data_IF_075004617677
#
_entry.id   IF_075004617677
#
_cell.length_a   1.000
_cell.length_b   1.000
_cell.length_c   1.000
_cell.angle_alpha   90.00
_cell.angle_beta   90.00
_cell.angle_gamma   90.00
#
_symmetry.space_group_name_H-M   'P 1'
#
loop_
_entity.id
_entity.type
_entity.pdbx_description
1 polymer ?
#
# COMPACT_ATOMS: atom_id res chain seq x y z
N UNK A 1 -24.02 -3.39 0.80
CA UNK A 1 -23.85 -2.62 1.57
C UNK A 1 -22.48 -2.56 1.75
N UNK A 2 -21.77 -1.74 0.96
CA UNK A 2 -20.48 -2.91 0.81
C UNK A 2 -19.35 -1.68 0.73
N UNK A 3 -19.21 -0.23 0.67
CA UNK A 3 -18.10 0.16 -0.06
C UNK A 3 -17.98 1.28 0.68
N UNK A 4 -18.46 2.02 1.65
CA UNK A 4 -17.68 3.38 2.19
C UNK A 4 -17.54 3.27 3.84
N UNK A 5 -17.78 2.64 4.40
CA UNK A 5 -17.38 2.53 5.87
C UNK A 5 -16.21 2.31 6.65
N UNK A 6 -15.55 1.38 6.19
CA UNK A 6 -14.12 0.81 6.60
C UNK A 6 -12.84 1.03 6.43
N UNK A 7 -12.99 1.43 4.97
CA UNK A 7 -11.73 2.21 4.26
C UNK A 7 -11.02 3.49 4.71
N UNK A 8 -12.15 3.90 5.79
CA UNK A 8 -12.03 5.33 6.04
C UNK A 8 -11.14 5.65 7.63
N UNK A 9 -11.88 4.65 8.44
CA UNK A 9 -11.35 4.51 9.76
C UNK A 9 -9.88 3.67 10.28
N UNK A 10 -9.40 2.87 9.78
CA UNK A 10 -8.48 1.96 9.85
C UNK A 10 -7.59 2.13 9.64
N UNK A 11 -7.43 3.48 8.45
CA UNK A 11 -5.85 3.94 8.02
C UNK A 11 -5.36 4.93 8.69
N UNK A 12 -6.33 5.43 9.82
CA UNK A 12 -6.04 6.48 10.08
C UNK A 12 -5.34 5.62 11.95
N UNK A 13 -4.62 5.81 12.68
CA UNK A 13 -4.39 7.24 13.46
C UNK A 13 -2.69 6.68 14.08
N UNK A 14 -1.50 7.22 13.39
CA UNK A 14 0.10 7.70 14.32
C UNK A 14 0.27 6.63 14.76
N UNK A 15 1.20 5.96 14.17
CA UNK A 15 2.70 5.30 15.25
C UNK A 15 2.79 3.73 15.49
N UNK A 16 1.36 4.12 16.55
CA UNK A 16 1.31 2.89 17.22
C UNK A 16 0.57 1.68 16.58
N UNK A 17 -0.23 1.34 15.40
CA UNK A 17 -0.56 0.56 15.40
C UNK A 17 -0.21 0.34 13.91
N UNK A 18 0.54 0.38 13.64
CA UNK A 18 1.61 0.02 12.13
C UNK A 18 1.32 -1.64 12.32
N UNK A 19 1.82 -2.54 13.29
CA UNK A 19 1.80 -4.14 13.00
C UNK A 19 0.11 -4.42 13.31
N UNK A 20 -0.65 -3.45 13.88
CA UNK A 20 -2.46 -4.01 13.47
C UNK A 20 -2.78 -3.85 12.14
N UNK A 21 -2.44 -2.58 11.46
CA UNK A 21 -2.27 -2.45 10.66
C UNK A 21 -2.17 -3.62 9.52
N UNK A 22 -0.86 -3.63 9.49
CA UNK A 22 -0.27 -4.77 8.43
C UNK A 22 -0.89 -6.46 9.05
N UNK A 23 -1.58 -7.13 10.29
CA UNK A 23 -1.62 -8.07 10.36
C UNK A 23 -3.35 -8.42 9.79
N UNK A 24 -4.33 -7.00 9.65
CA UNK A 24 -5.39 -7.12 9.37
C UNK A 24 -5.39 -7.13 7.67
N UNK A 25 -4.64 -6.43 7.38
CA UNK A 25 -3.98 -6.53 5.54
C UNK A 25 -3.83 -7.95 5.09
N UNK A 26 -2.69 -8.73 5.80
CA UNK A 26 -2.41 -9.87 5.91
C UNK A 26 -3.40 -11.04 6.10
N UNK A 27 -4.73 -10.95 7.05
CA UNK A 27 -5.80 -11.96 7.28
C UNK A 27 -6.83 -10.94 5.86
N UNK A 28 -6.94 -9.98 5.32
CA UNK A 28 -7.74 -9.83 4.50
C UNK A 28 -7.41 -10.20 2.78
N UNK A 29 -5.81 -10.39 2.47
CA UNK A 29 -5.91 -10.69 1.62
C UNK A 29 -5.99 -12.20 1.11
N UNK A 30 -6.23 -13.56 1.96
CA UNK A 30 -6.95 -14.57 1.29
C UNK A 30 -8.46 -14.71 1.31
N UNK A 31 -8.90 -13.75 2.03
CA UNK A 31 -10.60 -13.53 1.94
C UNK A 31 -10.67 -12.59 0.42
N UNK A 32 -10.05 -11.93 -0.01
CA UNK A 32 -10.01 -11.15 -0.89
C UNK A 32 -9.39 -11.38 -2.40
N UNK A 33 -9.22 -12.71 -2.50
CA UNK A 33 -8.39 -12.81 -3.78
C UNK A 33 -9.35 -13.14 -5.20
N UNK A 34 -10.44 -12.38 -4.99
CA UNK A 34 -11.50 -12.48 -6.40
C UNK A 34 -11.05 -10.57 -6.53
N UNK A 35 -10.89 -9.94 -5.93
CA UNK A 35 -11.08 -8.51 -6.02
C UNK A 35 -10.07 -7.90 -6.38
N UNK A 36 -8.91 -8.06 -7.42
CA UNK A 36 -7.94 -7.61 -7.76
C UNK A 36 -7.69 -5.45 -7.18
N UNK A 37 -9.01 -5.13 -7.55
CA UNK A 37 -8.83 -3.92 -6.59
C UNK A 37 -8.43 -3.15 -5.62
N UNK A 38 -9.25 -4.11 -4.74
CA UNK A 38 -8.83 -4.32 -2.95
C UNK A 38 -7.38 -4.52 -3.00
N UNK A 39 -6.92 -5.76 -3.94
CA UNK A 39 -5.95 -6.50 -3.41
C UNK A 39 -4.66 -5.40 -3.38
N UNK A 40 -4.80 -4.16 -4.98
CA UNK A 40 -4.18 -3.13 -5.15
C UNK A 40 -4.03 -2.18 -4.09
N UNK A 41 -5.50 -1.87 -3.34
CA UNK A 41 -5.55 -0.98 -2.39
C UNK A 41 -4.69 -1.40 -0.93
N UNK A 42 -4.76 -2.52 -0.89
CA UNK A 42 -4.02 -3.09 0.35
C UNK A 42 -2.60 -3.08 0.22
N UNK A 43 -2.10 -3.48 -1.17
CA UNK A 43 -0.30 -3.62 -1.01
C UNK A 43 -0.51 -1.90 -1.18
N UNK A 44 -0.46 -1.07 -1.61
CA UNK A 44 0.07 0.41 -1.85
C UNK A 44 -0.26 0.88 -0.16
N UNK A 45 -1.26 0.87 0.60
CA UNK A 45 -1.33 1.06 2.61
C UNK A 45 -0.04 0.50 2.95
N UNK A 46 0.70 -1.30 2.06
CA UNK A 46 1.66 -1.64 3.13
C UNK A 46 2.83 -0.69 2.42
N UNK A 47 2.89 -0.05 1.28
CA UNK A 47 3.74 0.69 0.88
C UNK A 47 4.33 1.94 1.94
N UNK A 48 2.85 2.40 1.66
CA UNK A 48 2.97 3.64 2.96
C UNK A 48 3.07 3.51 4.02
N UNK A 49 3.30 2.16 4.90
CA UNK A 49 3.20 2.10 6.16
C UNK A 49 4.82 2.00 5.99
N UNK A 50 5.50 1.36 5.77
CA UNK A 50 7.09 1.03 5.12
C UNK A 50 7.88 2.99 4.98
N UNK A 51 6.78 2.84 3.96
CA UNK A 51 7.87 4.44 3.90
C UNK A 51 7.17 5.76 4.93
N UNK A 52 6.04 5.70 5.95
CA UNK A 52 6.40 6.34 7.09
C UNK A 52 6.78 5.51 8.13
N UNK A 53 7.80 4.78 7.90
CA UNK A 53 8.85 3.66 8.68
C UNK A 53 10.35 4.31 8.71
N UNK A 54 10.30 4.73 7.48
CA UNK A 54 11.42 5.44 7.00
C UNK A 54 12.31 3.96 6.25
N UNK A 55 11.52 2.69 6.34
CA UNK A 55 12.21 1.47 5.64
C UNK A 55 11.70 1.65 3.63
N UNK A 56 12.23 2.41 3.13
CA UNK A 56 11.96 3.25 1.37
C UNK A 56 12.33 2.05 0.70
N UNK A 57 12.97 0.82 1.29
CA UNK A 57 13.47 -0.35 0.33
C UNK A 57 12.12 -1.02 0.38
N UNK A 58 11.79 -1.69 1.49
CA UNK A 58 10.22 -2.20 1.62
C UNK A 58 9.31 -1.46 0.88
N UNK A 59 8.94 -0.48 1.38
CA UNK A 59 7.77 1.01 0.68
C UNK A 59 8.24 0.44 -0.98
N UNK A 60 8.97 0.64 -1.21
CA UNK A 60 9.19 0.60 -2.90
C UNK A 60 8.87 -1.25 -3.39
N UNK A 61 9.17 -2.07 -3.13
CA UNK A 61 8.96 -3.47 -3.14
C UNK A 61 7.56 -3.62 -2.81
N UNK A 62 6.21 -2.98 -1.92
CA UNK A 62 5.15 -3.19 -2.02
C UNK A 62 4.05 -2.33 -2.89
N UNK A 63 4.77 -1.15 -3.43
CA UNK A 63 4.69 -0.30 -4.67
C UNK A 63 4.24 -1.38 -5.71
N UNK A 64 5.82 -1.49 -5.50
CA UNK A 64 5.93 -2.48 -7.19
C UNK A 64 4.84 -3.97 -7.07
N UNK A 65 4.60 -4.16 -5.83
CA UNK A 65 3.85 -5.22 -5.89
C UNK A 65 2.12 -4.96 -6.36
N UNK A 66 1.38 -3.86 -5.42
CA UNK A 66 0.33 -3.20 -6.28
C UNK A 66 0.32 -3.07 -7.04
N UNK A 67 1.04 -2.75 -7.67
CA UNK A 67 1.54 -1.93 -9.42
C UNK A 67 1.42 -3.28 -10.34
N UNK A 68 1.64 -4.61 -9.99
CA UNK A 68 1.62 -6.15 -10.51
C UNK A 68 0.37 -6.36 -10.70
N UNK A 69 -0.51 -6.04 -9.41
CA UNK A 69 -1.55 -6.96 -9.61
C UNK A 69 -2.61 -6.03 -10.47
N UNK A 70 -2.06 -4.34 -10.14
CA UNK A 70 -3.00 -3.72 -11.23
C UNK A 70 -2.84 -3.52 -12.55
N UNK A 71 -3.26 -4.46 -13.24
CA UNK A 71 -2.77 -4.90 -14.48
C UNK A 71 -3.32 -3.16 -15.56
N UNK A 72 -2.12 -2.41 -15.56
CA UNK A 72 -2.60 -1.42 -16.66
C UNK A 72 -3.72 -0.31 -16.82
N UNK A 73 -4.91 -0.74 -16.18
CA UNK A 73 -6.19 -0.25 -16.67
C UNK A 73 -6.53 0.98 -15.70
N UNK A 74 -6.06 1.37 -14.77
CA UNK A 74 -6.63 2.21 -13.23
C UNK A 74 -5.78 3.19 -12.56
N UNK A 75 -6.45 4.37 -13.11
CA UNK A 75 -6.14 5.67 -12.10
C UNK A 75 -5.23 6.08 -11.11
N UNK A 76 -6.01 5.05 -9.94
CA UNK A 76 -4.73 5.04 -8.86
C UNK A 76 -3.26 4.47 -9.05
N UNK A 77 -2.89 3.62 -10.08
CA UNK A 77 -1.67 3.14 -10.96
C UNK A 77 -0.42 4.17 -10.70
N UNK A 78 -1.43 5.74 -10.93
CA UNK A 78 -0.31 6.96 -11.40
C UNK A 78 -0.02 7.32 -9.81
N UNK A 79 -1.01 7.50 -8.84
CA UNK A 79 -0.37 8.12 -7.84
C UNK A 79 0.64 7.10 -7.64
N UNK A 80 0.46 5.58 -7.16
CA UNK A 80 1.38 4.79 -6.33
C UNK A 80 3.02 4.90 -7.47
N UNK A 81 2.51 4.88 -8.41
CA UNK A 81 4.09 4.92 -9.45
C UNK A 81 4.65 6.47 -8.81
N UNK A 82 4.21 7.61 -8.85
CA UNK A 82 4.46 8.94 -8.20
C UNK A 82 5.35 8.71 -6.83
N UNK A 83 4.73 7.82 -6.30
CA UNK A 83 4.96 7.35 -4.56
C UNK A 83 6.46 6.49 -4.97
N UNK A 84 6.38 6.03 -5.48
CA UNK A 84 7.53 4.97 -5.94
C UNK A 84 8.87 5.59 -6.65
N UNK A 85 8.09 6.30 -7.58
CA UNK A 85 9.39 7.79 -7.74
C UNK A 85 10.17 7.84 -6.92
N UNK A 86 9.38 8.79 -5.99
CA UNK A 86 9.76 9.53 -5.13
C UNK A 86 10.56 8.62 -4.19
N UNK A 87 10.25 7.54 -3.59
CA UNK A 87 11.14 6.48 -2.89
C UNK A 87 12.26 6.17 -3.18
N UNK A 88 12.54 5.76 -4.94
CA UNK A 88 13.80 5.71 -5.34
C UNK A 88 14.65 6.80 -5.55
N UNK A 89 13.98 7.91 -5.47
CA UNK A 89 14.58 9.32 -5.46
C UNK A 89 15.38 9.29 -4.42
N UNK A 90 14.67 9.25 -2.93
CA UNK A 90 15.16 9.65 -1.77
C UNK A 90 16.28 8.37 -1.66
N UNK A 91 15.66 7.12 -2.05
CA UNK A 91 17.14 6.22 -1.89
C UNK A 91 18.14 6.29 -2.26
N UNK A 92 18.04 7.07 -3.56
CA UNK A 92 19.41 7.13 -4.06
C UNK A 92 20.31 8.45 -3.29
N UNK A 93 19.04 10.05 -2.78
CA UNK A 93 20.06 11.16 -2.32
C UNK A 93 20.54 10.10 -0.61
N UNK A 94 20.39 9.09 0.02
CA UNK A 94 20.46 8.46 0.77
C UNK A 94 21.72 7.38 0.98
N UNK A 95 22.71 7.45 -0.23
CA UNK A 95 23.35 6.46 -0.51
C UNK A 95 24.91 7.80 -0.71
#
# INVERSE_FOLDING_TARGET
>A
MLICGSKRAYAFSEIKEFEKSFQIINDLIPIIETDNKLLTDLYDSKGDIYYKRGDLKKATEFYQKALDICESEYCFIDKTREKLKECRSRLNNQM
#
